data_IF_490702440242
#
_entry.id   IF_490702440242
#
_cell.length_a   1.000
_cell.length_b   1.000
_cell.length_c   1.000
_cell.angle_alpha   90.00
_cell.angle_beta   90.00
_cell.angle_gamma   90.00
#
_symmetry.space_group_name_H-M   'P 1'
#
loop_
_entity.id
_entity.type
_entity.pdbx_description
1 polymer ?
#
# COMPACT_ATOMS: atom_id res chain seq x y z
N UNK A 1 -25.25 42.23 -20.53
CA UNK A 1 -25.69 40.79 -20.89
C UNK A 1 -24.11 40.15 -21.70
N UNK A 2 -23.26 39.47 -20.72
CA UNK A 2 -22.26 38.80 -20.77
C UNK A 2 -22.42 37.60 -20.48
N UNK A 3 -22.10 36.60 -21.04
CA UNK A 3 -21.98 35.06 -21.37
C UNK A 3 -20.56 34.88 -20.89
N UNK A 4 -20.28 34.25 -19.71
CA UNK A 4 -18.81 34.05 -19.46
C UNK A 4 -18.86 32.35 -19.62
N UNK A 5 -18.49 32.50 -20.90
CA UNK A 5 -17.78 30.71 -21.16
C UNK A 5 -16.78 30.41 -20.45
N UNK A 6 -17.19 29.39 -19.56
CA UNK A 6 -15.96 29.07 -18.44
C UNK A 6 -15.79 27.62 -19.52
N UNK A 7 -14.35 28.03 -20.17
CA UNK A 7 -13.37 26.95 -20.79
C UNK A 7 -13.16 26.04 -20.23
N UNK A 8 -13.89 24.74 -20.33
CA UNK A 8 -13.53 23.15 -20.20
C UNK A 8 -12.09 23.01 -20.47
N UNK A 9 -11.37 23.07 -19.85
CA UNK A 9 -10.15 22.32 -19.99
C UNK A 9 -10.11 21.03 -20.24
N UNK A 10 -9.60 20.25 -21.74
CA UNK A 10 -9.79 18.78 -21.55
C UNK A 10 -8.41 18.97 -21.04
N UNK A 11 -8.38 18.27 -19.43
CA UNK A 11 -6.98 17.87 -19.04
C UNK A 11 -7.14 16.17 -20.05
N UNK A 12 -6.27 15.83 -20.89
CA UNK A 12 -6.21 14.73 -21.11
C UNK A 12 -5.55 13.72 -19.78
N UNK A 13 -6.63 13.44 -19.19
CA UNK A 13 -6.33 12.47 -17.95
C UNK A 13 -5.97 10.93 -19.05
N UNK A 14 -4.97 10.89 -19.12
CA UNK A 14 -3.96 9.98 -19.32
C UNK A 14 -4.54 8.85 -17.82
N UNK A 15 -5.48 8.01 -18.57
CA UNK A 15 -6.75 7.49 -17.07
C UNK A 15 -5.38 6.38 -15.82
N UNK A 16 -5.77 7.22 -15.22
CA UNK A 16 -5.13 6.56 -13.98
C UNK A 16 -5.87 4.96 -13.75
N UNK A 17 -4.66 4.27 -13.64
CA UNK A 17 -5.20 2.91 -12.72
C UNK A 17 -5.35 2.75 -11.47
N UNK A 18 -6.73 2.59 -11.13
CA UNK A 18 -7.52 2.70 -10.13
C UNK A 18 -7.49 1.40 -9.34
N UNK A 19 -6.64 0.88 -8.48
CA UNK A 19 -6.84 -0.40 -7.87
C UNK A 19 -7.59 -0.26 -6.44
N UNK A 20 -8.38 -0.67 -6.47
CA UNK A 20 -9.43 -0.61 -5.09
C UNK A 20 -9.27 -1.75 -4.53
N UNK A 21 -9.20 -1.21 -3.15
CA UNK A 21 -9.01 -2.60 -1.98
C UNK A 21 -10.56 -2.73 -1.38
N UNK A 22 -11.15 -3.83 -1.56
CA UNK A 22 -12.12 -4.46 -0.76
C UNK A 22 -12.46 -3.86 0.53
N UNK A 23 -11.48 -4.40 1.36
CA UNK A 23 -11.80 -3.99 2.80
C UNK A 23 -10.54 -2.66 2.79
N UNK A 24 -11.24 -2.16 4.27
CA UNK A 24 -10.43 -1.33 5.15
C UNK A 24 -8.88 -1.92 5.56
N UNK A 25 -9.10 -3.44 5.89
CA UNK A 25 -8.24 -4.38 6.59
C UNK A 25 -7.16 -5.12 5.80
N UNK A 26 -6.16 -4.43 5.04
CA UNK A 26 -5.36 -5.07 4.34
C UNK A 26 -4.68 -6.25 4.71
N UNK A 27 -4.87 -6.66 5.57
CA UNK A 27 -3.95 -8.24 5.82
C UNK A 27 -5.19 -9.39 5.00
N UNK A 28 -6.57 -8.79 4.96
CA UNK A 28 -7.48 -10.02 4.30
C UNK A 28 -7.87 -9.50 3.11
N UNK A 29 -7.94 -8.25 1.94
CA UNK A 29 -8.41 -7.92 1.33
C UNK A 29 -8.21 -8.58 -0.18
N UNK A 30 -9.39 -8.53 -1.32
CA UNK A 30 -8.96 -8.56 -2.51
C UNK A 30 -8.47 -6.89 -2.81
N UNK A 31 -7.85 -7.09 -4.07
CA UNK A 31 -7.63 -6.04 -5.13
C UNK A 31 -8.08 -5.98 -6.29
N UNK A 32 -8.97 -4.98 -6.83
CA UNK A 32 -9.84 -5.02 -8.39
C UNK A 32 -9.68 -4.00 -8.91
N UNK A 33 -9.62 -4.14 -9.89
CA UNK A 33 -10.07 -2.52 -10.76
C UNK A 33 -11.60 -2.20 -10.50
N UNK A 34 -11.75 -0.71 -11.13
CA UNK A 34 -12.77 -0.17 -10.92
C UNK A 34 -14.06 -1.12 -11.76
N UNK A 35 -13.63 -1.81 -13.12
CA UNK A 35 -14.47 -2.71 -13.56
C UNK A 35 -14.30 -3.75 -12.75
N UNK A 36 -14.42 -4.28 -11.26
CA UNK A 36 -14.23 -5.34 -10.66
C UNK A 36 -13.49 -6.76 -10.84
N UNK A 37 -12.44 -6.25 -11.97
CA UNK A 37 -11.29 -7.97 -12.34
C UNK A 37 -10.08 -7.53 -10.81
N UNK A 38 -10.30 -8.74 -10.37
CA UNK A 38 -9.45 -9.12 -9.49
C UNK A 38 -8.25 -9.43 -9.89
N UNK A 39 -7.41 -8.00 -8.95
CA UNK A 39 -5.80 -8.49 -9.44
C UNK A 39 -4.70 -9.18 -8.18
N UNK A 40 -4.90 -8.99 -7.10
CA UNK A 40 -4.31 -9.28 -5.97
C UNK A 40 -5.29 -9.84 -5.14
N UNK A 41 -4.48 -10.50 -4.13
CA UNK A 41 -5.10 -11.12 -2.94
C UNK A 41 -4.03 -11.15 -1.88
N UNK A 42 -4.68 -10.43 -0.69
CA UNK A 42 -3.93 -10.68 0.37
C UNK A 42 -4.29 -11.62 1.60
N UNK A 43 -3.90 -12.38 2.00
CA UNK A 43 -4.19 -13.44 3.11
C UNK A 43 -3.34 -13.53 4.29
N UNK A 44 -4.00 -13.11 5.27
CA UNK A 44 -2.97 -13.00 6.82
C UNK A 44 -3.92 -14.08 7.49
N UNK A 45 -3.29 -15.58 7.51
CA UNK A 45 -3.65 -16.59 8.08
C UNK A 45 -3.60 -16.30 9.77
N UNK A 46 -4.63 -16.27 10.59
CA UNK A 46 -4.60 -16.01 11.84
C UNK A 46 -4.55 -17.66 12.79
N UNK A 47 -3.25 -17.39 13.21
CA UNK A 47 -2.59 -18.88 13.95
C UNK A 47 -2.45 -18.38 15.38
N UNK A 48 -2.51 -18.62 16.67
CA UNK A 48 -2.24 -17.90 17.86
C UNK A 48 -0.94 -18.04 18.01
N UNK A 49 -0.01 -19.03 18.03
CA UNK A 49 1.40 -19.26 18.10
C UNK A 49 2.30 -18.99 16.51
N UNK A 50 1.57 -18.59 16.13
CA UNK A 50 2.76 -17.95 14.75
C UNK A 50 2.57 -16.84 14.38
N UNK A 51 3.76 -15.89 13.54
CA UNK A 51 3.98 -15.34 13.36
C UNK A 51 3.03 -14.46 12.36
N UNK A 52 2.60 -13.54 12.32
CA UNK A 52 1.11 -12.99 11.57
C UNK A 52 2.05 -12.91 10.36
N UNK A 53 1.97 -13.77 9.02
CA UNK A 53 2.45 -13.30 7.48
C UNK A 53 1.28 -13.63 6.76
N UNK A 54 1.52 -12.11 6.28
CA UNK A 54 0.41 -11.96 5.08
C UNK A 54 0.91 -12.44 3.67
N UNK A 55 0.72 -13.36 2.81
CA UNK A 55 0.74 -13.92 1.69
C UNK A 55 -0.07 -12.80 1.02
N UNK A 56 0.52 -12.40 -0.15
CA UNK A 56 0.49 -11.57 -1.33
C UNK A 56 0.58 -12.05 -2.88
N UNK A 57 -0.71 -12.60 -3.34
CA UNK A 57 -0.67 -12.76 -4.62
C UNK A 57 -1.08 -12.38 -5.59
N UNK A 58 -0.38 -12.19 -7.10
CA UNK A 58 -1.18 -11.70 -8.09
C UNK A 58 -2.32 -13.23 -8.47
N UNK A 59 -3.45 -12.14 -8.98
CA UNK A 59 -4.27 -12.95 -9.70
C UNK A 59 -4.17 -13.12 -10.90
N UNK A 60 -4.06 -14.41 -11.54
CA UNK A 60 -3.85 -14.18 -13.31
C UNK A 60 -5.56 -13.84 -13.76
N UNK A 61 -5.66 -13.49 -14.70
CA UNK A 61 -6.79 -12.81 -15.37
C UNK A 61 -7.73 -13.88 -15.61
N UNK A 62 -8.76 -14.27 -14.29
CA UNK A 62 -9.78 -14.72 -13.79
C UNK A 62 -11.01 -13.49 -15.07
N UNK A 63 -11.12 -14.08 -16.17
CA UNK A 63 -12.15 -13.50 -17.34
C UNK A 63 -13.45 -13.73 -16.65
N UNK A 64 -13.92 -11.70 -16.50
CA UNK A 64 -15.26 -11.57 -16.32
C UNK A 64 -16.49 -12.76 -16.30
N UNK A 65 -16.22 -13.14 -17.78
CA UNK A 65 -17.70 -14.18 -17.81
C UNK A 65 -17.95 -15.65 -16.52
N UNK A 66 -17.27 -15.91 -15.62
CA UNK A 66 -17.39 -16.60 -14.56
C UNK A 66 -17.61 -15.63 -12.95
N UNK A 67 -17.50 -14.37 -13.19
CA UNK A 67 -17.04 -14.01 -11.88
C UNK A 67 -18.46 -13.37 -11.06
N UNK A 68 -19.39 -13.02 -11.94
CA UNK A 68 -20.50 -12.66 -11.53
C UNK A 68 -21.27 -13.38 -10.24
N UNK A 69 -21.27 -14.37 -10.44
CA UNK A 69 -22.07 -15.15 -9.23
C UNK A 69 -20.75 -16.29 -8.02
N UNK A 70 -19.43 -16.21 -8.80
CA UNK A 70 -19.04 -16.89 -8.13
C UNK A 70 -17.39 -16.68 -7.73
N UNK A 71 -17.15 -15.10 -8.06
CA UNK A 71 -15.55 -15.07 -7.72
C UNK A 71 -15.29 -14.88 -6.48
N UNK A 72 -16.36 -14.83 -5.28
CA UNK A 72 -15.82 -14.99 -4.10
C UNK A 72 -15.76 -16.39 -3.66
N UNK A 73 -16.63 -17.32 -4.06
CA UNK A 73 -16.40 -18.78 -4.00
C UNK A 73 -15.19 -19.19 -5.10
N UNK A 74 -14.83 -18.63 -5.52
CA UNK A 74 -12.71 -19.16 -6.45
C UNK A 74 -12.08 -18.68 -5.52
N UNK A 75 -12.50 -17.77 -4.68
CA UNK A 75 -11.76 -16.71 -3.56
C UNK A 75 -11.26 -18.03 -2.54
N UNK A 76 -12.31 -18.23 -2.02
CA UNK A 76 -12.39 -19.55 -1.03
C UNK A 76 -11.88 -20.49 -1.43
N UNK A 77 -11.90 -21.48 -2.89
CA UNK A 77 -11.60 -22.66 -3.29
C UNK A 77 -9.86 -22.32 -3.61
N UNK A 78 -8.86 -21.10 -3.18
CA UNK A 78 -7.70 -21.49 -3.61
C UNK A 78 -7.36 -21.05 -4.82
N UNK A 79 -7.62 -19.73 -5.52
CA UNK A 79 -7.50 -19.52 -6.81
C UNK A 79 -5.83 -19.63 -7.32
N UNK A 80 -5.48 -19.90 -8.20
CA UNK A 80 -4.22 -19.92 -8.85
C UNK A 80 -3.19 -19.09 -9.29
N UNK A 81 -3.40 -18.25 -8.23
CA UNK A 81 -2.36 -16.98 -7.95
C UNK A 81 -0.64 -17.47 -7.98
N UNK A 82 -0.09 -16.24 -8.74
CA UNK A 82 1.38 -16.12 -8.30
C UNK A 82 1.80 -15.85 -6.81
N UNK A 83 2.05 -16.14 -6.04
CA UNK A 83 2.75 -15.52 -4.80
C UNK A 83 3.82 -14.86 -5.03
N UNK A 84 3.45 -13.65 -4.55
CA UNK A 84 5.05 -12.43 -5.30
C UNK A 84 5.41 -11.92 -3.81
N UNK A 85 4.92 -11.83 -2.85
CA UNK A 85 5.66 -12.01 -1.57
C UNK A 85 4.67 -12.72 -0.19
N UNK A 86 5.85 -13.03 0.88
CA UNK A 86 5.69 -13.34 2.22
C UNK A 86 5.85 -11.96 3.09
N UNK A 87 5.05 -11.33 3.43
CA UNK A 87 5.14 -10.54 4.75
C UNK A 87 5.15 -10.51 6.01
N UNK A 88 6.51 -11.49 6.74
CA UNK A 88 5.91 -11.70 8.29
C UNK A 88 6.01 -10.32 8.70
N UNK A 89 5.17 -10.06 9.22
CA UNK A 89 4.75 -8.46 10.49
C UNK A 89 5.66 -8.54 11.77
N UNK A 90 6.01 -7.44 11.92
CA UNK A 90 6.61 -7.25 13.41
C UNK A 90 6.15 -8.06 14.58
N UNK A 91 6.66 -8.70 15.20
CA UNK A 91 5.97 -8.87 16.87
C UNK A 91 7.10 -8.67 17.19
N UNK A 92 6.81 -7.93 18.32
CA UNK A 92 7.90 -7.51 19.87
C UNK A 92 9.41 -7.58 19.29
N UNK A 93 10.33 -8.12 19.27
CA UNK A 93 11.86 -8.21 18.69
C UNK A 93 12.07 -8.55 17.49
N UNK A 94 11.25 -9.16 16.58
CA UNK A 94 11.38 -9.27 15.87
C UNK A 94 11.39 -8.28 14.30
N UNK A 95 12.29 -7.88 13.60
CA UNK A 95 11.59 -6.84 12.90
C UNK A 95 10.50 -7.12 11.50
N UNK A 96 10.33 -6.80 10.69
CA UNK A 96 9.49 -7.16 9.35
C UNK A 96 10.05 -7.64 8.38
N UNK A 97 9.99 -8.82 8.16
CA UNK A 97 10.82 -9.88 7.36
C UNK A 97 9.90 -9.91 5.83
N UNK A 98 10.48 -9.69 4.95
CA UNK A 98 9.90 -10.03 3.09
C UNK A 98 10.47 -11.35 2.65
N UNK A 99 9.66 -11.93 2.35
CA UNK A 99 10.31 -13.03 1.81
C UNK A 99 9.79 -12.89 -0.07
N UNK A 100 10.38 -12.64 -0.89
CA UNK A 100 9.85 -12.51 -2.36
C UNK A 100 10.79 -12.39 -3.47
N UNK A 101 10.73 -13.04 -4.76
CA UNK A 101 11.81 -13.23 -5.86
C UNK A 101 12.28 -11.87 -6.48
N UNK A 102 11.05 -10.77 -6.29
CA UNK A 102 11.77 -9.71 -6.66
C UNK A 102 12.65 -9.00 -6.19
N UNK A 103 12.90 -9.44 -4.60
CA UNK A 103 13.89 -8.43 -4.14
C UNK A 103 15.49 -9.75 -4.07
N UNK A 104 16.54 -8.53 -4.18
CA UNK A 104 17.73 -9.01 -3.88
C UNK A 104 18.13 -9.77 -2.47
N UNK A 105 18.15 -10.85 -2.20
CA UNK A 105 19.00 -11.36 -1.15
C UNK A 105 19.86 -12.33 -0.97
N UNK A 106 20.31 -11.80 0.52
CA UNK A 106 22.16 -12.10 0.48
C UNK A 106 21.76 -13.81 1.41
N UNK A 107 20.86 -14.05 1.85
CA UNK A 107 20.45 -15.11 2.75
C UNK A 107 19.47 -16.05 1.71
N UNK A 108 20.09 -17.59 1.86
CA UNK A 108 19.27 -18.79 1.15
C UNK A 108 17.73 -19.01 1.59
N UNK A 109 17.18 -18.45 2.63
CA UNK A 109 15.68 -18.44 2.19
C UNK A 109 15.43 -17.10 1.72
N UNK A 110 15.80 -16.42 0.95
CA UNK A 110 15.50 -15.18 0.36
C UNK A 110 14.50 -14.05 1.48
N UNK A 111 14.85 -14.31 2.83
CA UNK A 111 14.47 -12.94 3.53
C UNK A 111 15.15 -11.95 3.11
N UNK A 112 14.53 -10.82 3.29
CA UNK A 112 14.88 -9.42 3.66
C UNK A 112 13.95 -8.67 4.09
N UNK A 113 14.87 -8.02 5.35
CA UNK A 113 14.48 -6.94 6.46
C UNK A 113 13.43 -5.68 5.80
N UNK A 114 12.32 -5.22 6.01
CA UNK A 114 11.45 -4.30 5.40
C UNK A 114 12.37 -3.02 5.14
N UNK A 115 12.96 -2.88 6.37
CA UNK A 115 14.08 -1.22 6.59
C UNK A 115 15.44 -1.31 5.61
N UNK A 116 15.43 -2.87 5.22
CA UNK A 116 16.37 -2.41 4.10
C UNK A 116 16.03 -2.32 2.74
N UNK A 117 15.02 -3.06 2.33
CA UNK A 117 14.13 -2.75 1.28
C UNK A 117 13.87 -1.13 1.35
N UNK A 118 12.81 -0.64 2.20
CA UNK A 118 12.61 0.62 2.71
C UNK A 118 13.53 1.51 3.54
N UNK A 119 14.29 1.73 2.82
CA UNK A 119 15.21 2.44 3.66
C UNK A 119 14.38 4.14 3.82
N UNK A 120 14.73 4.88 5.32
CA UNK A 120 14.72 5.88 5.82
C UNK A 120 15.71 6.44 5.99
N UNK A 121 16.13 8.00 5.65
CA UNK A 121 17.08 8.45 5.74
C UNK A 121 17.28 9.38 6.78
N UNK A 122 16.60 9.01 7.84
CA UNK A 122 16.94 9.23 9.60
C UNK A 122 15.61 8.68 10.23
N UNK A 123 15.22 8.46 11.06
CA UNK A 123 14.62 7.51 12.03
C UNK A 123 13.37 7.95 12.03
N UNK A 124 12.96 9.72 12.06
CA UNK A 124 11.69 9.62 12.05
C UNK A 124 11.00 10.32 10.76
N UNK A 125 11.90 9.92 9.89
CA UNK A 125 11.55 10.55 8.08
C UNK A 125 9.86 9.82 7.98
N UNK A 126 9.49 10.91 7.40
CA UNK A 126 7.79 10.30 7.09
C UNK A 126 8.18 10.12 5.75
N UNK A 127 9.54 9.73 5.10
CA UNK A 127 9.57 9.34 3.42
C UNK A 127 10.13 7.80 3.96
N UNK A 128 9.81 6.89 2.72
CA UNK A 128 10.97 5.56 2.84
C UNK A 128 11.15 5.37 1.47
N UNK A 129 11.93 5.02 0.61
CA UNK A 129 12.63 4.89 -0.57
C UNK A 129 13.33 3.65 -0.77
N UNK A 130 13.33 3.15 -1.76
CA UNK A 130 13.72 1.84 -2.93
C UNK A 130 13.92 2.39 -3.78
N UNK A 131 14.22 1.55 -4.69
CA UNK A 131 15.14 0.88 -6.11
C UNK A 131 14.20 0.42 -6.67
N UNK A 132 13.94 0.85 -7.76
CA UNK A 132 12.57 -0.10 -8.51
C UNK A 132 13.38 -1.21 -9.40
N UNK A 133 12.39 -1.81 -10.10
CA UNK A 133 13.18 -2.86 -11.31
C UNK A 133 13.72 -2.31 -12.58
N UNK A 134 13.63 -1.35 -12.52
CA UNK A 134 14.22 0.19 -13.75
C UNK A 134 15.60 0.70 -13.32
N UNK A 135 16.03 0.64 -11.69
CA UNK A 135 16.94 1.25 -11.32
C UNK A 135 17.10 2.42 -10.55
N UNK A 136 15.56 2.93 -10.70
CA UNK A 136 15.89 4.11 -10.16
C UNK A 136 15.42 4.35 -8.70
N UNK A 137 15.68 5.36 -8.07
CA UNK A 137 14.84 5.68 -6.90
C UNK A 137 13.66 5.93 -6.91
N UNK A 138 12.73 5.65 -5.74
CA UNK A 138 11.48 5.94 -5.74
C UNK A 138 11.07 6.38 -3.96
N UNK A 139 10.40 7.13 -3.91
CA UNK A 139 10.24 7.64 -2.72
C UNK A 139 8.89 7.74 -2.22
N UNK A 140 8.34 6.80 -1.26
CA UNK A 140 7.27 7.09 -0.40
C UNK A 140 7.25 7.83 0.69
N UNK A 141 6.03 8.96 0.95
CA UNK A 141 5.75 9.75 1.49
C UNK A 141 4.69 9.71 2.17
N UNK A 142 4.69 9.73 3.86
CA UNK A 142 3.02 9.48 3.97
C UNK A 142 2.94 11.00 4.74
N UNK A 143 1.52 10.91 4.62
CA UNK A 143 1.00 12.75 4.90
C UNK A 143 0.12 12.13 6.07
N UNK A 144 0.36 12.72 7.32
CA UNK A 144 -0.79 12.60 8.01
C UNK A 144 -2.20 13.22 7.98
N UNK A 145 -2.92 12.20 8.22
CA UNK A 145 -4.74 12.60 7.63
C UNK A 145 -4.71 12.68 6.37
N UNK A 146 -4.00 12.13 5.53
CA UNK A 146 -4.30 12.45 3.64
C UNK A 146 -4.05 10.35 3.31
N UNK A 147 -2.53 10.17 3.58
CA UNK A 147 -2.45 9.05 3.28
C UNK A 147 -0.48 9.00 2.60
N UNK A 148 -0.61 8.00 1.76
CA UNK A 148 1.03 8.29 1.46
C UNK A 148 1.03 8.29 -0.36
N UNK A 149 1.94 8.72 -0.87
CA UNK A 149 2.12 9.09 -2.31
C UNK A 149 3.86 8.47 -2.60
N UNK A 150 4.04 7.71 -4.10
CA UNK A 150 4.93 7.66 -4.65
C UNK A 150 5.57 8.61 -5.35
N UNK A 151 6.50 9.12 -5.32
CA UNK A 151 7.50 10.19 -6.26
C UNK A 151 8.47 8.90 -6.82
N UNK A 152 9.03 9.06 -8.46
CA UNK A 152 10.14 8.40 -8.96
C UNK A 152 10.52 9.80 -8.86
N UNK A 153 12.11 9.69 -8.56
CA UNK A 153 12.82 10.55 -7.69
C UNK A 153 13.60 11.27 -8.99
N UNK A 154 13.80 10.73 -9.65
CA UNK A 154 14.48 11.60 -11.46
C UNK A 154 14.10 12.69 -11.99
N UNK A 155 12.96 12.27 -12.20
CA UNK A 155 11.94 13.14 -12.73
C UNK A 155 10.99 13.99 -11.94
N UNK A 156 10.64 13.60 -10.59
CA UNK A 156 9.75 14.10 -9.71
C UNK A 156 8.39 13.77 -9.76
N UNK A 157 8.11 12.88 -10.73
CA UNK A 157 6.86 12.87 -11.14
C UNK A 157 5.91 11.41 -9.80
N UNK A 158 4.55 11.86 -9.62
CA UNK A 158 3.89 11.06 -8.90
C UNK A 158 3.72 10.26 -9.61
N UNK A 159 3.59 8.41 -8.93
CA UNK A 159 3.44 7.45 -9.81
C UNK A 159 2.44 7.08 -9.15
N UNK A 160 2.30 6.91 -7.67
CA UNK A 160 1.28 6.25 -7.21
C UNK A 160 0.71 7.25 -5.56
N UNK A 161 -0.72 7.15 -5.69
CA UNK A 161 -1.09 7.72 -4.13
C UNK A 161 -2.11 6.83 -3.91
N UNK A 162 -2.25 6.89 -2.26
CA UNK A 162 -3.46 6.22 -1.77
C UNK A 162 -4.61 7.25 -1.72
N UNK A 163 -5.69 6.76 -2.16
CA UNK A 163 -6.85 7.48 -1.51
C UNK A 163 -8.01 6.75 -1.21
N UNK A 164 -9.43 7.24 -1.27
CA UNK A 164 -10.23 6.88 -0.84
C UNK A 164 -11.33 7.42 -2.19
N UNK A 165 -12.36 7.03 -2.54
CA UNK A 165 -13.42 6.87 -3.62
C UNK A 165 -14.67 6.51 -3.35
N UNK A 166 -16.01 7.04 -3.19
CA UNK A 166 -17.33 6.92 -3.25
C UNK A 166 -17.61 5.78 -4.35
N UNK A 167 -17.58 5.08 -4.59
CA UNK A 167 -18.28 3.70 -5.95
C UNK A 167 -19.80 4.19 -6.22
N UNK A 168 -20.30 5.05 -7.27
CA UNK A 168 -21.78 5.83 -7.44
C UNK A 168 -22.15 3.93 -8.23
N UNK A 169 -21.67 3.28 -8.61
CA UNK A 169 -21.74 1.57 -9.80
C UNK A 169 -21.68 0.23 -9.37
N UNK A 170 -22.07 -0.58 -9.35
CA UNK A 170 -21.61 -2.29 -9.58
C UNK A 170 -21.83 -2.15 -8.21
N UNK A 171 -21.19 -3.78 -8.06
CA UNK A 171 -21.70 -4.33 -6.32
C UNK A 171 -21.20 -3.13 -5.20
N UNK A 172 -20.25 -2.50 -5.57
CA UNK A 172 -19.75 -1.61 -4.26
C UNK A 172 -20.79 -0.50 -3.98
N UNK A 173 -21.80 0.46 -5.42
CA UNK A 173 -22.63 1.12 -5.44
C UNK A 173 -22.68 1.52 -3.88
N UNK A 174 -22.66 3.02 -3.59
CA UNK A 174 -22.90 3.24 -2.28
C UNK A 174 -21.95 3.73 -0.72
N UNK A 175 -20.95 3.25 -1.23
CA UNK A 175 -19.84 2.81 -0.45
C UNK A 175 -18.28 3.82 -0.64
N UNK A 176 -17.90 4.13 0.27
CA UNK A 176 -16.71 4.57 -0.05
C UNK A 176 -15.63 3.64 -0.06
N UNK A 177 -14.47 3.20 -0.38
CA UNK A 177 -13.29 2.25 -0.16
C UNK A 177 -12.02 2.99 -0.51
N UNK A 178 -11.18 2.62 -0.32
CA UNK A 178 -9.70 2.58 -0.14
C UNK A 178 -9.44 2.42 -1.53
N UNK A 179 -8.26 3.05 -1.96
CA UNK A 179 -8.53 2.94 -3.24
C UNK A 179 -6.61 3.32 -3.78
N UNK A 180 -5.75 2.48 -4.66
CA UNK A 180 -4.17 3.18 -4.63
C UNK A 180 -4.46 3.59 -6.58
N UNK A 181 -4.51 4.71 -6.80
CA UNK A 181 -3.73 5.33 -7.81
C UNK A 181 -2.94 5.22 -8.45
N UNK A 182 -2.59 4.39 -9.70
CA UNK A 182 -1.55 4.50 -10.06
C UNK A 182 -1.26 4.93 -12.04
N UNK A 183 -0.26 5.49 -11.93
CA UNK A 183 0.02 6.34 -13.01
C UNK A 183 0.63 5.55 -13.80
N UNK A 184 -0.33 5.66 -15.10
CA UNK A 184 -0.17 4.39 -16.23
C UNK A 184 1.26 4.73 -16.79
N UNK A 185 1.98 5.63 -16.98
CA UNK A 185 2.85 5.66 -17.89
C UNK A 185 4.04 5.02 -16.85
N UNK A 186 3.76 4.38 -15.79
CA UNK A 186 5.27 4.40 -14.66
C UNK A 186 5.88 2.75 -15.04
N UNK A 187 7.17 3.11 -15.19
CA UNK A 187 7.67 1.75 -15.38
C UNK A 187 8.08 0.60 -14.49
N UNK A 188 7.61 1.52 -13.31
CA UNK A 188 7.40 0.77 -11.89
C UNK A 188 7.17 -0.63 -12.01
N UNK A 189 7.50 -1.65 -12.00
CA UNK A 189 7.21 -3.39 -11.59
C UNK A 189 5.52 -3.48 -10.41
N UNK A 190 4.70 -3.42 -11.12
CA UNK A 190 3.26 -3.40 -10.39
C UNK A 190 3.56 -4.37 -8.97
N UNK A 191 3.90 -5.11 -8.74
CA UNK A 191 4.19 -6.29 -7.57
C UNK A 191 4.57 -5.90 -6.66
N UNK A 192 5.91 -5.14 -7.28
CA UNK A 192 6.90 -4.35 -6.73
C UNK A 192 6.42 -2.90 -5.79
N UNK A 193 5.59 -2.08 -6.86
CA UNK A 193 4.44 -0.91 -6.48
C UNK A 193 3.39 -1.53 -4.97
N UNK A 194 2.51 -2.41 -5.42
CA UNK A 194 1.57 -3.13 -4.42
C UNK A 194 2.43 -3.62 -3.26
N UNK A 195 3.83 -4.59 -3.27
CA UNK A 195 4.38 -4.73 -2.10
C UNK A 195 5.16 -3.58 -1.47
N UNK A 196 5.60 -2.27 -2.04
CA UNK A 196 5.97 -1.46 -1.16
C UNK A 196 4.82 -0.25 -0.36
N UNK A 197 4.10 -0.42 -1.17
CA UNK A 197 2.54 0.29 -0.63
C UNK A 197 2.07 -0.30 0.17
N UNK A 198 1.91 -1.67 0.32
CA UNK A 198 1.54 -2.35 1.58
C UNK A 198 1.72 -2.66 2.92
N UNK A 199 3.59 -2.04 2.67
CA UNK A 199 4.62 -2.41 3.91
C UNK A 199 4.23 -0.82 4.47
N UNK A 200 4.23 0.56 3.90
CA UNK A 200 4.33 1.40 3.98
C UNK A 200 3.14 2.35 4.89
N UNK A 201 1.82 1.66 4.43
CA UNK A 201 0.34 2.05 4.54
C UNK A 201 0.48 1.14 6.40
N UNK A 202 0.34 -0.23 5.96
CA UNK A 202 0.32 -0.96 7.00
C UNK A 202 0.83 -0.21 8.39
N UNK A 203 2.12 0.41 7.96
CA UNK A 203 2.78 0.66 9.16
C UNK A 203 2.12 2.47 9.85
N UNK A 204 1.74 2.65 8.48
CA UNK A 204 1.16 3.69 8.87
C UNK A 204 -0.18 3.63 9.75
N UNK A 205 -1.02 2.58 9.11
CA UNK A 205 -2.35 2.33 10.14
C UNK A 205 -1.84 1.41 11.26
N UNK A 206 -1.10 0.80 11.86
CA UNK A 206 -0.81 0.27 13.14
C UNK A 206 -0.29 1.42 13.82
N UNK A 207 0.61 2.58 13.39
CA UNK A 207 0.63 3.80 14.40
C UNK A 207 -0.02 4.32 14.93
N UNK A 208 -1.35 4.55 14.02
CA UNK A 208 -2.56 5.41 14.28
C UNK A 208 -3.21 4.27 15.49
N UNK A 209 -3.86 2.86 15.45
CA UNK A 209 -4.04 2.00 15.62
C UNK A 209 -3.65 2.16 17.39
N UNK A 210 -2.24 1.93 17.79
CA UNK A 210 -1.22 2.36 19.28
C UNK A 210 -1.61 3.26 19.54
N UNK A 211 -1.77 4.40 18.91
CA UNK A 211 -1.51 6.21 19.79
C UNK A 211 -3.50 5.62 20.21
N UNK A 212 -4.42 5.33 19.47
CA UNK A 212 -5.83 5.26 19.70
C UNK A 212 -6.43 4.49 21.00
N UNK A 213 -5.68 3.43 20.88
CA UNK A 213 -6.32 1.94 21.77
C UNK A 213 -5.39 2.21 23.32
N UNK A 214 -4.58 2.98 23.21
CA UNK A 214 -3.79 3.35 24.81
C UNK A 214 -2.75 2.15 25.05
N UNK A 215 -2.84 0.66 24.09
CA UNK A 215 -1.89 -0.15 24.31
C UNK A 215 -0.47 0.02 24.20
N UNK A 216 -0.12 1.27 24.11
CA UNK A 216 1.02 1.50 23.77
C UNK A 216 2.16 1.39 24.69
N UNK A 217 2.72 -0.11 24.79
CA UNK A 217 3.70 -0.50 25.78
C UNK A 217 5.05 -0.73 24.67
N UNK A 218 5.69 0.78 25.48
CA UNK A 218 7.63 1.10 24.70
C UNK A 218 7.75 -0.33 24.51
N UNK A 219 8.18 -1.11 23.35
CA UNK A 219 9.20 -1.94 23.39
C UNK A 219 10.07 -1.61 23.35
N UNK A 220 11.06 -2.77 23.86
CA UNK A 220 12.81 -1.93 24.82
C UNK A 220 13.32 -1.58 23.73
N UNK A 221 12.91 -2.22 22.11
CA UNK A 221 13.32 -1.11 20.76
C UNK A 221 12.75 0.36 20.37
N UNK A 222 11.58 0.56 21.46
CA UNK A 222 11.75 2.05 20.89
C UNK A 222 12.91 2.81 22.18
N UNK A 223 14.00 3.05 21.59
CA UNK A 223 14.82 3.83 22.02
C UNK A 223 14.21 5.54 22.44
N UNK A 224 14.62 6.22 23.62
CA UNK A 224 13.72 6.77 24.53
C UNK A 224 13.87 8.61 23.72
N UNK A 225 13.56 8.37 22.75
CA UNK A 225 13.28 9.75 21.92
C UNK A 225 12.20 10.22 21.70
N UNK A 226 10.55 9.23 21.58
CA UNK A 226 9.56 9.62 21.16
C UNK A 226 8.65 10.24 22.35
N UNK A 227 9.09 10.98 22.94
CA UNK A 227 8.97 12.33 23.96
C UNK A 227 8.72 13.82 23.40
N UNK A 228 8.35 13.42 21.64
CA UNK A 228 8.64 15.01 21.07
C UNK A 228 6.73 15.85 21.27
N UNK A 229 6.94 16.24 22.23
CA UNK A 229 6.05 17.62 22.33
C UNK A 229 5.54 18.23 20.95
N UNK A 230 4.64 18.38 20.31
CA UNK A 230 4.68 19.56 19.25
C UNK A 230 4.54 20.85 20.20
N UNK A 231 5.93 21.43 19.66
CA UNK A 231 5.54 22.89 19.89
C UNK A 231 5.06 23.49 18.74
N UNK A 232 3.90 23.63 17.61
CA UNK A 232 3.87 24.75 16.67
C UNK A 232 4.26 25.92 17.64
N UNK A 233 5.44 26.78 17.51
CA UNK A 233 5.29 27.97 17.73
C UNK A 233 5.21 28.71 16.64
N UNK A 234 3.84 29.18 16.23
CA UNK A 234 3.91 30.32 15.09
C UNK A 234 4.66 31.59 15.69
N UNK A 235 5.35 32.34 14.92
CA UNK A 235 5.92 33.61 15.18
C UNK A 235 6.14 34.47 14.40
N UNK A 236 5.68 34.73 13.56
CA UNK A 236 5.44 36.61 12.97
C UNK A 236 6.61 37.02 13.53
N UNK A 237 7.27 37.83 12.90
CA UNK A 237 7.94 39.09 12.60
C UNK A 237 9.06 39.33 11.54
#
# INVERSE_FOLDING_TARGET
>A
MSTSSLLNHPYNYSTMIDLLFIHDDFDNTLVVTLDGRAQYEMTTPLFPDKPRITLVRQLYDAHPKVAAGNALDASLKGGTGRTIAEIQWKVLDHPTIIRSKLLASDKADGSVRARRFLQRRHRFSPCSYFVGDDGVDYRWKVTKGVGCALMRMDTRVEIAASARTFIQEGLYAGEVKPLLQINPDTSLDLDLLIMSFLIVENKRKSKWRERYDGTYKHGPDDDPGDGGSGGDMMGEA
#
